data_IF_430239791186
#
_entry.id   IF_430239791186
#
_cell.length_a   1.000
_cell.length_b   1.000
_cell.length_c   1.000
_cell.angle_alpha   90.00
_cell.angle_beta   90.00
_cell.angle_gamma   90.00
#
_symmetry.space_group_name_H-M   'P 1'
#
loop_
_entity.id
_entity.type
_entity.pdbx_description
1 polymer ?
#
# COMPACT_ATOMS: atom_id res chain seq x y z
N UNK A 1 -4.79 5.91 -10.56
CA UNK A 1 -5.30 7.38 -11.37
C UNK A 1 -4.03 7.13 -12.59
N UNK A 2 -4.37 7.81 -13.65
CA UNK A 2 -3.06 7.65 -14.41
C UNK A 2 -1.94 9.08 -14.53
N UNK A 3 -0.99 8.71 -13.55
CA UNK A 3 -0.40 9.71 -13.83
C UNK A 3 0.47 9.22 -14.45
N UNK A 4 1.62 10.65 -15.49
CA UNK A 4 1.85 9.79 -16.36
C UNK A 4 3.93 9.82 -15.98
N UNK A 5 3.58 9.77 -14.33
CA UNK A 5 5.25 9.49 -14.22
C UNK A 5 5.11 8.08 -13.33
N UNK A 6 4.05 7.80 -13.27
CA UNK A 6 3.93 6.35 -12.73
C UNK A 6 4.42 5.17 -12.58
N UNK A 7 5.68 4.65 -12.03
CA UNK A 7 6.51 3.68 -12.06
C UNK A 7 5.74 2.05 -12.46
N UNK A 8 4.32 2.24 -12.43
CA UNK A 8 3.63 0.70 -12.21
C UNK A 8 4.31 -0.14 -13.44
N UNK A 9 4.86 0.42 -14.68
CA UNK A 9 5.14 -0.56 -15.39
C UNK A 9 6.27 -1.40 -15.26
N UNK A 10 7.48 -0.69 -13.69
CA UNK A 10 8.25 -1.51 -13.35
C UNK A 10 7.74 -2.29 -12.12
N UNK A 11 6.70 -2.03 -11.61
CA UNK A 11 6.44 -2.82 -10.51
C UNK A 11 6.63 -4.58 -10.80
N UNK A 12 5.83 -5.22 -12.09
CA UNK A 12 5.26 -6.12 -12.38
C UNK A 12 7.31 -6.89 -12.54
N UNK A 13 8.10 -6.28 -13.57
CA UNK A 13 9.37 -6.88 -13.84
C UNK A 13 10.51 -6.85 -12.20
N UNK A 14 9.98 -5.60 -11.62
CA UNK A 14 11.00 -5.88 -10.18
C UNK A 14 10.89 -7.09 -9.25
N UNK A 15 9.04 -7.34 -9.17
CA UNK A 15 8.80 -8.41 -8.51
C UNK A 15 8.85 -9.87 -8.82
N UNK A 16 8.97 -9.73 -10.04
CA UNK A 16 9.40 -11.13 -11.23
C UNK A 16 11.00 -11.25 -10.88
N UNK A 17 11.56 -10.45 -10.51
CA UNK A 17 13.19 -10.36 -10.80
C UNK A 17 13.43 -10.59 -9.01
N UNK A 18 12.71 -10.43 -8.32
CA UNK A 18 13.38 -10.95 -6.91
C UNK A 18 12.48 -12.11 -6.34
N UNK A 19 11.06 -12.31 -7.24
CA UNK A 19 10.98 -13.49 -6.73
C UNK A 19 12.15 -14.84 -6.82
N UNK A 20 12.81 -14.82 -8.24
CA UNK A 20 14.05 -15.53 -8.64
C UNK A 20 15.04 -15.79 -7.56
N UNK A 21 15.12 -14.86 -6.66
CA UNK A 21 16.41 -14.87 -5.76
C UNK A 21 15.71 -14.72 -4.01
N UNK A 22 14.83 -14.80 -4.11
CA UNK A 22 13.81 -15.26 -2.83
C UNK A 22 13.66 -13.66 -2.05
N UNK A 23 13.96 -12.59 -2.74
CA UNK A 23 13.93 -11.16 -2.36
C UNK A 23 12.24 -10.87 -2.42
N UNK A 24 11.95 -10.14 -1.23
CA UNK A 24 10.61 -9.87 -0.87
C UNK A 24 10.72 -8.17 -1.19
N UNK A 25 9.90 -7.10 -1.91
CA UNK A 25 9.84 -6.05 -2.21
C UNK A 25 8.08 -5.49 -1.08
N UNK A 26 8.37 -4.71 -0.59
CA UNK A 26 7.41 -3.77 -0.07
C UNK A 26 7.16 -2.47 -0.70
N UNK A 27 6.08 -1.73 -0.59
CA UNK A 27 6.19 -0.32 -1.03
C UNK A 27 6.40 0.67 -0.07
N UNK A 28 6.68 1.59 -0.91
CA UNK A 28 7.26 3.08 -0.08
C UNK A 28 6.38 3.54 -0.70
N UNK A 29 5.69 4.67 0.00
CA UNK A 29 4.60 5.62 -0.31
C UNK A 29 5.10 7.56 -0.08
N UNK A 30 5.56 7.92 -1.26
CA UNK A 30 6.25 9.16 -0.83
C UNK A 30 4.52 9.82 -1.53
N UNK A 31 4.10 11.42 -1.15
CA UNK A 31 3.49 12.31 -1.23
C UNK A 31 3.49 12.38 -3.13
N UNK A 32 2.04 12.34 -3.72
CA UNK A 32 1.96 12.91 -4.79
C UNK A 32 1.42 13.76 -5.35
N UNK A 33 1.26 14.10 -6.72
CA UNK A 33 0.03 15.41 -6.37
C UNK A 33 -1.46 14.62 -6.54
N UNK A 34 -1.62 15.76 -5.76
CA UNK A 34 -3.19 15.84 -5.14
C UNK A 34 -3.35 14.51 -3.62
N UNK A 35 -1.80 14.75 -2.88
CA UNK A 35 -2.30 13.92 -1.67
C UNK A 35 -3.16 13.56 -0.87
N UNK A 36 -3.79 12.93 -0.39
CA UNK A 36 -5.41 13.08 0.17
C UNK A 36 -5.45 11.64 0.23
N UNK A 37 -6.53 11.31 1.78
CA UNK A 37 -6.72 9.65 1.96
C UNK A 37 -7.28 8.75 1.38
N UNK A 38 -8.31 9.55 0.51
CA UNK A 38 -9.29 9.36 -0.35
C UNK A 38 -8.03 8.53 -1.86
N UNK A 39 -7.60 9.31 -2.54
CA UNK A 39 -6.12 9.35 -3.05
C UNK A 39 -5.08 8.08 -2.74
N UNK A 40 -4.85 8.24 -1.70
CA UNK A 40 -4.17 7.02 -1.41
C UNK A 40 -5.04 5.57 -1.04
N UNK A 41 -6.69 5.65 -0.39
CA UNK A 41 -7.28 4.64 -0.76
C UNK A 41 -7.27 3.87 -2.03
N UNK A 42 -7.44 4.90 -2.99
CA UNK A 42 -7.58 4.36 -4.28
C UNK A 42 -6.27 3.51 -4.89
N UNK A 43 -5.33 4.22 -4.53
CA UNK A 43 -3.46 3.70 -4.86
C UNK A 43 -3.58 1.70 -4.08
N UNK A 44 -3.71 1.98 -2.76
CA UNK A 44 -3.82 0.99 -1.85
C UNK A 44 -4.83 -0.57 -1.96
N UNK A 45 -5.87 0.56 -3.03
CA UNK A 45 -6.82 -1.00 -3.80
C UNK A 45 -6.37 -0.73 -4.85
N UNK A 46 -5.16 -0.18 -5.66
CA UNK A 46 -4.80 -0.49 -7.13
C UNK A 46 -4.08 -1.47 -7.31
N UNK A 47 -2.69 -1.14 -6.30
CA UNK A 47 -1.78 -1.52 -5.90
C UNK A 47 -1.72 -3.45 -5.01
N UNK A 48 -2.41 -3.08 -4.42
CA UNK A 48 -3.13 -4.63 -3.89
C UNK A 48 -4.27 -5.16 -4.62
N UNK A 49 -4.65 -5.13 -5.90
CA UNK A 49 -5.30 -5.81 -6.53
C UNK A 49 -4.36 -6.24 -7.83
N UNK A 50 -3.80 -5.18 -8.46
CA UNK A 50 -2.91 -5.67 -9.28
C UNK A 50 -1.68 -6.66 -9.04
N UNK A 51 -0.92 -6.35 -7.73
CA UNK A 51 0.50 -6.73 -7.52
C UNK A 51 0.36 -8.03 -5.97
N UNK A 52 -0.94 -7.69 -4.97
CA UNK A 52 -0.88 -8.27 -3.90
C UNK A 52 -0.60 -9.64 -3.35
N UNK A 53 -0.99 -10.24 -4.79
CA UNK A 53 -1.18 -11.60 -4.92
C UNK A 53 0.04 -12.28 -5.20
N UNK A 54 1.55 -11.54 -5.66
CA UNK A 54 2.45 -11.74 -6.05
C UNK A 54 3.16 -12.56 -5.15
N UNK A 55 3.78 -13.72 -5.15
CA UNK A 55 5.01 -14.07 -4.59
C UNK A 55 5.98 -13.41 -3.79
N UNK A 56 6.63 -12.54 -4.10
CA UNK A 56 7.58 -11.73 -3.66
C UNK A 56 6.90 -10.35 -3.23
N UNK A 57 5.53 -10.06 -3.23
CA UNK A 57 5.14 -8.92 -2.53
C UNK A 57 5.49 -9.39 -1.17
N UNK A 58 5.61 -8.20 -0.08
CA UNK A 58 6.39 -8.35 0.95
C UNK A 58 4.89 -8.47 2.37
N UNK A 59 4.59 -9.32 2.64
CA UNK A 59 3.58 -9.62 3.71
C UNK A 59 4.59 -9.95 4.83
N UNK A 60 3.66 -9.57 6.03
CA UNK A 60 4.30 -9.85 7.65
C UNK A 60 2.96 -10.71 8.02
N UNK A 61 3.15 -11.94 8.99
CA UNK A 61 1.53 -12.55 9.58
C UNK A 61 1.51 -11.93 10.69
N UNK A 62 0.27 -11.57 10.83
CA UNK A 62 -0.26 -10.84 12.72
C UNK A 62 -1.21 -11.73 12.84
N UNK A 63 -1.64 -12.29 13.63
CA UNK A 63 -2.50 -13.43 14.07
C UNK A 63 -3.10 -14.75 12.64
N UNK A 64 -3.53 -14.41 12.42
CA UNK A 64 -3.99 -15.35 11.25
C UNK A 64 -3.71 -15.17 10.04
N UNK A 65 -3.81 -13.96 9.45
CA UNK A 65 -3.57 -12.97 8.73
C UNK A 65 -1.97 -12.58 7.98
N UNK A 66 -1.85 -12.73 6.63
CA UNK A 66 -0.45 -11.92 5.91
C UNK A 66 -1.29 -10.77 5.73
N UNK A 67 -0.11 -9.88 6.20
CA UNK A 67 -0.91 -8.41 5.76
C UNK A 67 0.54 -7.62 5.32
N UNK A 68 0.52 -6.97 4.02
CA UNK A 68 1.27 -6.21 3.17
C UNK A 68 1.74 -5.20 4.36
N UNK A 69 2.86 -4.97 4.34
CA UNK A 69 3.86 -3.68 4.91
C UNK A 69 3.39 -2.70 4.06
N UNK A 70 3.75 -1.63 4.08
CA UNK A 70 3.65 0.33 3.53
C UNK A 70 4.65 0.50 4.04
N UNK A 71 5.53 1.46 3.59
CA UNK A 71 6.09 2.86 4.13
C UNK A 71 5.54 4.08 3.69
N UNK A 72 4.75 4.74 5.10
CA UNK A 72 4.62 6.13 4.03
C UNK A 72 6.09 7.04 4.49
N UNK A 73 6.40 7.67 3.38
CA UNK A 73 7.30 9.05 3.71
C UNK A 73 6.84 10.16 4.03
N UNK A 74 7.16 10.94 5.01
CA UNK A 74 6.37 12.58 5.62
C UNK A 74 4.86 12.35 5.99
N UNK A 75 4.69 11.52 6.77
CA UNK A 75 3.29 11.57 6.97
C UNK A 75 2.41 12.29 7.56
N UNK A 76 3.30 13.72 7.81
CA UNK A 76 2.55 14.88 8.58
C UNK A 76 1.82 15.52 8.02
N UNK A 77 2.09 15.69 5.92
CA UNK A 77 1.53 16.61 5.36
C UNK A 77 -0.47 16.05 5.53
N UNK A 78 -0.27 15.22 6.24
CA UNK A 78 -2.00 15.07 6.20
C UNK A 78 -2.04 14.82 8.00
N UNK A 79 -3.04 15.57 8.09
CA UNK A 79 -3.28 15.78 10.21
C UNK A 79 -3.67 14.03 10.66
N UNK A 80 -3.81 14.27 11.78
CA UNK A 80 -3.86 12.82 12.68
C UNK A 80 -5.52 12.11 12.13
N UNK A 81 -6.18 13.01 12.28
CA UNK A 81 -7.61 13.02 11.83
C UNK A 81 -8.15 12.18 10.60
N UNK A 82 -7.36 12.28 9.25
CA UNK A 82 -7.08 11.94 8.57
C UNK A 82 -6.64 10.41 8.11
N UNK A 83 -5.65 11.01 8.79
CA UNK A 83 -4.80 9.34 8.64
C UNK A 83 -5.72 7.89 9.64
N UNK A 84 -6.94 8.66 10.57
CA UNK A 84 -7.77 8.07 11.42
C UNK A 84 -8.75 7.72 10.72
N UNK A 85 -9.42 8.38 9.99
CA UNK A 85 -10.52 8.11 9.00
C UNK A 85 -10.12 6.61 8.36
N UNK A 86 -8.69 6.56 7.85
CA UNK A 86 -8.10 5.02 7.13
C UNK A 86 -7.75 4.27 7.78
N UNK A 87 -7.41 4.67 8.63
CA UNK A 87 -6.13 3.42 9.66
C UNK A 87 -7.16 2.94 11.03
N UNK A 88 -8.14 3.74 11.71
CA UNK A 88 -8.79 3.19 12.68
C UNK A 88 -10.17 2.26 12.18
N UNK A 89 -10.34 1.75 13.20
CA UNK A 89 -11.40 0.56 12.64
C UNK A 89 -12.99 1.42 12.35
N UNK A 90 -12.89 2.22 12.89
CA UNK A 90 -14.26 3.09 13.12
C UNK A 90 -14.31 3.95 11.87
N UNK A 91 -13.02 4.26 11.23
CA UNK A 91 -13.07 5.49 10.03
C UNK A 91 -13.74 5.63 9.15
N UNK A 92 -13.98 6.69 8.50
CA UNK A 92 -15.13 6.87 7.66
C UNK A 92 -14.83 6.20 6.16
N UNK A 93 -13.36 5.80 5.82
CA UNK A 93 -12.41 5.58 5.02
C UNK A 93 -11.88 3.88 5.45
N UNK A 94 -12.15 3.49 6.96
CA UNK A 94 -11.46 2.42 7.47
C UNK A 94 -11.15 1.39 6.36
N UNK A 95 -10.08 0.97 6.14
CA UNK A 95 -9.03 -0.48 5.65
C UNK A 95 -9.11 -1.65 6.08
N UNK A 96 -8.98 -1.39 8.05
CA UNK A 96 -9.46 -2.38 9.03
C UNK A 96 -10.15 -3.18 8.75
N UNK A 97 -9.44 -4.34 9.21
CA UNK A 97 -10.43 -5.94 8.82
C UNK A 97 -11.08 -6.09 7.41
N UNK A 98 -10.40 -5.53 6.52
CA UNK A 98 -10.54 -5.57 4.98
C UNK A 98 -9.77 -6.45 4.25
N UNK A 99 -10.48 -6.44 3.01
CA UNK A 99 -9.12 -7.29 2.00
C UNK A 99 -7.67 -6.17 1.42
N UNK A 100 -7.94 -5.00 1.99
CA UNK A 100 -6.87 -3.93 2.09
C UNK A 100 -6.50 -3.08 2.98
N UNK A 101 -6.70 -4.24 4.12
CA UNK A 101 -5.69 -3.89 5.41
C UNK A 101 -4.76 -4.37 5.10
N UNK A 102 -3.35 -3.31 6.13
CA UNK A 102 -2.09 -3.43 5.87
C UNK A 102 -1.54 -2.85 7.08
N UNK A 103 0.08 -3.45 6.99
CA UNK A 103 1.13 -2.44 8.45
C UNK A 103 1.58 -1.55 7.77
N UNK A 104 1.14 -0.38 8.44
CA UNK A 104 1.39 1.26 7.79
C UNK A 104 2.33 1.83 8.96
#
# INVERSE_FOLDING_TARGET
>A
PGFDDSPDELITPLLNSAAKTGIKISIHINPYYNWSIENLLAHLKKILTDYGSHEAFYTIRRKNRELPVFYVYDPFDLDSSAWASLLSPDGSHSIRNTGYDGVF
#
